data_IF_333277343346
#
_entry.id   IF_333277343346
#
_cell.length_a   1.000
_cell.length_b   1.000
_cell.length_c   1.000
_cell.angle_alpha   90.00
_cell.angle_beta   90.00
_cell.angle_gamma   90.00
#
_symmetry.space_group_name_H-M   'P 1'
#
loop_
_entity.id
_entity.type
_entity.pdbx_description
1 polymer ?
#
# COMPACT_ATOMS: atom_id res chain seq x y z
N UNK A 1 -37.88 -19.00 66.24
CA UNK A 1 -37.83 -18.98 64.99
C UNK A 1 -36.75 -18.25 64.21
N UNK A 2 -36.44 -18.68 63.01
CA UNK A 2 -34.82 -18.32 62.97
C UNK A 2 -35.13 -18.40 61.12
N UNK A 3 -35.05 -16.86 61.19
CA UNK A 3 -35.32 -16.63 59.65
C UNK A 3 -34.00 -16.86 58.79
N UNK A 4 -33.84 -17.54 57.88
CA UNK A 4 -33.25 -18.02 56.47
C UNK A 4 -31.96 -16.27 55.76
N UNK A 5 -30.97 -16.36 55.85
CA UNK A 5 -30.23 -15.63 55.12
C UNK A 5 -30.07 -15.49 53.43
N UNK A 6 -30.23 -14.97 52.93
CA UNK A 6 -29.77 -15.06 51.15
C UNK A 6 -28.84 -14.53 50.96
N UNK A 7 -27.89 -15.71 50.62
CA UNK A 7 -26.70 -15.25 50.09
C UNK A 7 -26.72 -14.59 48.83
N UNK A 8 -26.30 -13.25 48.28
CA UNK A 8 -26.85 -13.36 46.77
C UNK A 8 -25.43 -13.45 46.50
N UNK A 9 -24.86 -14.05 45.19
CA UNK A 9 -24.05 -14.61 44.39
C UNK A 9 -23.74 -13.27 43.59
N UNK A 10 -22.57 -12.68 43.65
CA UNK A 10 -22.37 -11.44 42.44
C UNK A 10 -21.26 -12.30 41.75
N UNK A 11 -21.99 -12.72 40.20
CA UNK A 11 -21.02 -12.93 39.04
C UNK A 11 -20.46 -11.21 38.57
N UNK A 12 -19.50 -10.98 38.65
CA UNK A 12 -18.17 -10.46 38.13
C UNK A 12 -18.28 -11.23 36.03
N UNK A 13 -19.01 -10.34 35.21
CA UNK A 13 -18.72 -10.66 33.98
C UNK A 13 -17.18 -10.16 33.72
N UNK A 14 -16.37 -10.64 33.47
CA UNK A 14 -15.03 -9.72 32.87
C UNK A 14 -15.06 -9.64 31.49
N UNK A 15 -15.57 -8.71 30.89
CA UNK A 15 -15.32 -8.44 29.49
C UNK A 15 -13.87 -8.29 28.64
N UNK A 16 -13.15 -9.66 28.44
CA UNK A 16 -12.26 -9.93 27.48
C UNK A 16 -12.01 -8.48 26.27
N UNK A 17 -11.91 -7.84 25.92
CA UNK A 17 -11.06 -6.53 25.24
C UNK A 17 -10.13 -7.38 24.74
N UNK A 18 -10.51 -7.66 23.85
CA UNK A 18 -9.88 -8.06 22.50
C UNK A 18 -8.57 -6.94 22.43
N UNK A 19 -7.38 -6.72 22.22
CA UNK A 19 -6.77 -5.70 21.77
C UNK A 19 -6.64 -5.64 20.18
N UNK A 20 -7.42 -4.18 19.63
CA UNK A 20 -7.36 -3.77 18.42
C UNK A 20 -5.81 -4.20 17.80
N UNK A 21 -5.96 -5.30 17.08
CA UNK A 21 -4.61 -5.19 16.03
C UNK A 21 -3.87 -3.67 15.01
N UNK A 22 -3.69 -2.96 16.21
CA UNK A 22 -2.82 -1.90 14.94
C UNK A 22 -1.87 -2.21 14.14
N UNK A 23 -2.05 -1.88 12.58
CA UNK A 23 -0.76 -1.95 11.84
C UNK A 23 0.14 -1.49 12.05
N UNK A 24 0.96 -2.52 12.08
CA UNK A 24 2.93 -2.46 12.63
C UNK A 24 3.73 -2.45 11.32
N UNK A 25 3.68 -2.11 10.26
CA UNK A 25 4.87 -1.78 9.66
C UNK A 25 6.14 -1.43 10.14
N UNK A 26 7.01 -1.62 9.67
CA UNK A 26 8.83 -1.27 9.84
C UNK A 26 9.49 -0.65 8.50
N UNK A 27 10.48 0.03 8.20
CA UNK A 27 11.12 -0.15 7.26
C UNK A 27 12.27 -0.92 7.44
N UNK A 28 12.41 -1.51 6.29
CA UNK A 28 13.51 -2.45 6.37
C UNK A 28 14.51 -2.03 5.12
N UNK A 29 14.15 -1.21 4.60
CA UNK A 29 15.49 -0.46 3.42
C UNK A 29 15.26 0.82 2.84
N UNK A 30 16.37 1.33 2.99
CA UNK A 30 15.43 3.27 2.44
C UNK A 30 17.16 3.29 1.05
N UNK A 31 16.24 4.25 0.41
CA UNK A 31 17.48 4.67 -0.61
C UNK A 31 16.92 5.79 -1.42
N UNK A 32 18.09 6.72 -1.48
CA UNK A 32 17.39 8.02 -1.92
C UNK A 32 15.75 8.80 -1.13
N UNK A 33 14.59 8.92 -1.98
CA UNK A 33 13.13 8.91 -1.55
C UNK A 33 12.60 7.75 -1.37
N UNK A 34 12.82 6.60 -1.90
CA UNK A 34 12.59 5.36 -2.01
C UNK A 34 12.76 4.52 -0.51
N UNK A 35 11.79 4.00 0.43
CA UNK A 35 11.57 3.16 1.22
C UNK A 35 11.38 1.56 0.66
N UNK A 36 11.55 0.70 1.11
CA UNK A 36 11.18 -0.89 1.40
C UNK A 36 10.59 -0.80 3.15
N UNK A 37 9.17 -1.50 3.35
CA UNK A 37 8.77 -1.81 4.47
C UNK A 37 8.14 -3.29 4.54
N UNK A 38 7.61 -3.98 5.44
CA UNK A 38 7.26 -5.17 5.69
C UNK A 38 6.72 -5.10 7.39
N UNK A 39 5.71 -6.07 7.46
CA UNK A 39 5.02 -6.30 8.78
C UNK A 39 3.45 -6.39 8.23
N UNK A 40 2.60 -5.95 9.44
CA UNK A 40 1.24 -6.28 9.35
C UNK A 40 0.49 -5.06 9.01
N UNK A 41 -0.65 -5.51 8.47
CA UNK A 41 -2.11 -4.52 8.20
C UNK A 41 -2.67 -4.21 9.39
N UNK A 42 -3.70 -3.49 9.35
CA UNK A 42 -4.82 -3.34 11.00
C UNK A 42 -5.31 -4.60 10.75
N UNK A 43 -5.95 -5.58 9.97
CA UNK A 43 -6.33 -6.72 10.16
C UNK A 43 -5.43 -7.78 10.83
N UNK A 44 -4.24 -7.31 10.89
CA UNK A 44 -2.92 -8.47 10.53
C UNK A 44 -2.28 -9.54 9.71
N UNK A 45 -2.89 -9.07 8.73
CA UNK A 45 -2.15 -9.72 7.51
C UNK A 45 -0.83 -9.33 6.86
N UNK A 46 0.03 -10.25 7.14
CA UNK A 46 1.27 -10.05 6.96
C UNK A 46 1.47 -9.16 5.11
N UNK A 47 2.43 -8.10 5.32
CA UNK A 47 2.44 -7.30 4.17
C UNK A 47 4.18 -6.67 3.68
N UNK A 48 4.45 -6.67 2.82
CA UNK A 48 5.93 -6.26 2.17
C UNK A 48 5.23 -5.01 1.21
N UNK A 49 6.13 -3.99 1.44
CA UNK A 49 5.73 -3.03 0.58
C UNK A 49 7.01 -2.57 0.14
N UNK A 50 6.61 -1.33 -0.83
CA UNK A 50 7.85 -0.24 -1.03
C UNK A 50 6.94 0.92 -1.56
N UNK A 51 7.77 2.48 -0.98
CA UNK A 51 7.18 3.40 -1.45
C UNK A 51 8.04 5.11 -1.36
N UNK A 52 7.43 5.61 -1.95
CA UNK A 52 8.33 6.94 -2.13
C UNK A 52 7.21 8.04 -1.76
N UNK A 53 7.24 9.30 -1.05
CA UNK A 53 6.69 10.44 -0.29
C UNK A 53 7.82 11.35 -1.23
N UNK A 54 7.20 12.66 -1.40
CA UNK A 54 7.66 14.05 -1.53
C UNK A 54 7.39 14.76 -2.51
N UNK A 55 7.23 16.13 -1.92
CA UNK A 55 6.27 17.45 -3.04
C UNK A 55 5.00 17.19 -2.85
N UNK A 56 4.19 16.86 -2.47
CA UNK A 56 2.99 16.50 -2.15
C UNK A 56 2.71 15.06 -3.39
N UNK A 57 3.48 14.41 -3.84
CA UNK A 57 3.31 13.06 -4.01
C UNK A 57 3.98 12.06 -3.92
N UNK A 58 2.49 10.86 -4.06
CA UNK A 58 3.08 9.40 -3.43
C UNK A 58 2.84 8.70 -4.06
N UNK A 59 3.52 7.36 -3.70
CA UNK A 59 3.50 5.91 -4.86
C UNK A 59 4.13 5.04 -4.18
N UNK A 60 2.91 4.16 -3.58
CA UNK A 60 3.41 2.67 -2.84
C UNK A 60 2.75 1.24 -3.86
N UNK A 61 3.54 0.75 -3.81
CA UNK A 61 3.48 -0.95 -4.18
C UNK A 61 3.51 -1.72 -3.26
N UNK A 62 2.54 -2.38 -2.75
CA UNK A 62 2.21 -3.63 -1.52
C UNK A 62 1.57 -4.91 -1.98
N UNK A 63 1.93 -5.85 -1.72
CA UNK A 63 2.08 -7.22 -1.55
C UNK A 63 1.47 -7.69 0.23
N UNK A 64 0.02 -8.26 -0.08
CA UNK A 64 -0.02 -9.20 1.11
C UNK A 64 -0.12 -10.82 1.32
N UNK A 65 0.00 -11.07 1.92
CA UNK A 65 0.22 -12.54 2.03
C UNK A 65 -1.33 -13.37 1.59
N UNK A 66 -1.00 -14.27 0.53
CA UNK A 66 -2.71 -15.16 0.04
C UNK A 66 -2.84 -14.14 -0.94
N UNK A 67 -2.50 -12.65 -1.68
CA UNK A 67 -3.07 -12.20 -3.23
C UNK A 67 -2.28 -12.92 -4.15
N UNK A 68 -3.31 -12.79 -4.81
CA UNK A 68 -2.46 -13.24 -6.28
C UNK A 68 -2.52 -11.78 -6.58
N UNK A 69 -2.31 -10.41 -6.48
CA UNK A 69 -2.25 -9.06 -7.01
C UNK A 69 -1.95 -8.62 -6.03
N UNK A 70 -0.75 -7.74 -6.61
CA UNK A 70 0.06 -6.99 -6.10
C UNK A 70 -0.49 -5.03 -5.91
N UNK A 71 -0.92 -4.22 -4.90
CA UNK A 71 -1.75 -3.01 -5.01
C UNK A 71 -0.61 -2.04 -5.40
N UNK A 72 -1.15 -1.26 -5.98
CA UNK A 72 -0.36 0.37 -6.18
C UNK A 72 -1.46 1.11 -5.99
N UNK A 73 -0.52 1.97 -5.18
CA UNK A 73 -1.31 3.37 -4.76
C UNK A 73 -0.11 4.55 -5.29
N UNK A 74 -1.35 5.31 -5.58
CA UNK A 74 -0.80 7.01 -6.67
C UNK A 74 -1.51 8.26 -5.54
N UNK A 75 -0.76 8.67 -4.91
CA UNK A 75 -1.35 10.30 -4.39
C UNK A 75 -1.08 11.40 -4.89
N UNK A 76 -1.59 12.17 -4.72
CA UNK A 76 -0.80 13.79 -5.22
C UNK A 76 -1.99 15.23 -4.15
N UNK A 77 -1.49 15.83 -3.29
CA UNK A 77 -2.13 16.69 -2.60
C UNK A 77 -2.84 17.67 -3.66
N UNK A 78 -2.46 17.49 -4.70
CA UNK A 78 -3.57 18.62 -5.84
C UNK A 78 -5.09 17.83 -6.13
N UNK A 79 -4.77 16.74 -6.00
CA UNK A 79 -5.85 15.76 -6.67
C UNK A 79 -7.07 16.17 -5.61
N UNK A 80 -8.44 16.42 -7.16
CA UNK A 80 -9.81 16.24 -6.42
C UNK A 80 -10.44 14.91 -7.01
N UNK A 81 -10.19 14.10 -6.60
CA UNK A 81 -10.66 12.84 -7.13
C UNK A 81 -11.69 12.17 -6.43
N UNK A 82 -12.70 12.10 -6.57
CA UNK A 82 -13.56 11.41 -5.87
C UNK A 82 -13.49 9.96 -5.50
N UNK A 83 -14.03 9.51 -4.25
CA UNK A 83 -13.71 7.80 -4.25
C UNK A 83 -14.67 7.28 -4.96
N UNK A 84 -14.11 5.66 -5.60
CA UNK A 84 -15.10 5.21 -6.38
C UNK A 84 -15.03 5.59 -7.80
N UNK A 85 -14.69 6.94 -8.19
CA UNK A 85 -14.39 7.46 -9.79
C UNK A 85 -12.73 6.57 -10.46
N UNK A 86 -13.65 6.01 -11.91
CA UNK A 86 -12.63 5.32 -12.50
C UNK A 86 -11.59 6.02 -13.16
N UNK A 87 -10.35 5.44 -13.15
CA UNK A 87 -9.34 6.61 -14.53
C UNK A 87 -8.53 5.54 -14.68
N UNK A 88 -8.31 5.78 -16.50
CA UNK A 88 -7.47 4.93 -16.93
C UNK A 88 -5.71 5.81 -16.39
N UNK A 89 -5.16 4.87 -16.36
CA UNK A 89 -3.69 5.26 -16.18
C UNK A 89 -2.59 4.60 -16.86
N UNK A 90 -1.55 5.35 -17.37
CA UNK A 90 -0.75 4.83 -18.45
C UNK A 90 0.95 5.12 -17.57
N UNK A 91 1.31 3.69 -17.46
CA UNK A 91 2.93 4.15 -16.51
C UNK A 91 3.86 3.78 -17.30
N UNK A 92 4.94 4.47 -17.29
CA UNK A 92 6.05 4.21 -18.64
C UNK A 92 7.55 4.22 -17.53
N UNK A 93 8.18 3.49 -17.65
CA UNK A 93 9.51 2.85 -17.27
C UNK A 93 10.61 3.39 -18.56
N UNK A 94 11.12 4.63 -18.54
CA UNK A 94 12.05 4.76 -19.09
C UNK A 94 11.78 4.49 -20.85
N UNK A 95 12.14 3.79 -21.52
CA UNK A 95 11.75 3.30 -22.63
C UNK A 95 10.75 2.16 -23.06
N UNK A 96 10.28 2.04 -22.00
CA UNK A 96 9.87 0.20 -21.44
C UNK A 96 8.18 0.48 -22.22
N UNK A 97 7.61 -0.92 -22.62
CA UNK A 97 6.09 -0.96 -22.87
C UNK A 97 5.33 -0.57 -22.10
N UNK A 98 4.55 0.52 -22.25
CA UNK A 98 3.62 1.16 -21.09
C UNK A 98 2.34 0.01 -20.17
N UNK A 99 2.31 0.27 -19.07
CA UNK A 99 2.09 -0.53 -18.54
C UNK A 99 0.58 0.17 -18.26
N UNK A 100 -0.89 -0.61 -18.65
CA UNK A 100 -2.04 0.43 -18.31
C UNK A 100 -2.47 -0.61 -17.73
N UNK A 101 -3.78 0.18 -16.77
CA UNK A 101 -4.49 0.02 -15.70
C UNK A 101 -6.19 0.46 -15.76
N UNK A 102 -6.76 0.41 -15.40
CA UNK A 102 -7.94 1.45 -14.51
C UNK A 102 -8.13 1.28 -13.44
N UNK A 103 -7.62 2.60 -12.81
CA UNK A 103 -7.63 2.58 -10.93
C UNK A 103 -9.06 3.37 -10.52
N UNK A 104 -9.06 3.09 -9.26
CA UNK A 104 -10.36 3.25 -8.48
C UNK A 104 -9.46 4.33 -7.33
N UNK A 105 -10.79 5.78 -7.61
CA UNK A 105 -10.26 6.97 -6.37
C UNK A 105 -10.73 6.16 -4.82
N UNK A 106 -9.84 6.67 -4.20
CA UNK A 106 -9.87 6.57 -2.82
C UNK A 106 -9.15 7.68 -1.88
N UNK A 107 -9.89 7.76 -0.64
CA UNK A 107 -8.88 8.41 0.38
C UNK A 107 -8.08 7.54 1.18
N UNK A 108 -7.14 8.89 1.42
CA UNK A 108 -6.22 8.53 2.34
C UNK A 108 -6.33 8.62 3.69
N UNK A 109 -5.53 8.52 4.67
CA UNK A 109 -5.63 8.37 6.36
C UNK A 109 -6.25 9.82 6.86
N UNK A 110 -5.43 10.67 6.22
CA UNK A 110 -5.08 12.00 6.43
C UNK A 110 -6.36 12.74 5.62
N UNK A 111 -7.11 11.98 4.56
CA UNK A 111 -8.15 12.98 3.34
C UNK A 111 -7.43 12.84 1.76
N UNK A 112 -6.58 13.01 1.80
CA UNK A 112 -5.70 13.36 0.95
C UNK A 112 -6.51 12.19 -0.27
N UNK A 113 -6.50 12.49 -1.71
CA UNK A 113 -7.15 12.24 -2.78
C UNK A 113 -6.17 10.52 -3.07
N UNK A 114 -6.19 9.55 -3.65
CA UNK A 114 -5.93 8.71 -4.21
C UNK A 114 -6.36 7.67 -4.91
N UNK A 115 -5.28 7.03 -5.70
CA UNK A 115 -5.99 6.46 -6.90
C UNK A 115 -4.88 5.03 -6.42
N UNK A 116 -6.20 3.98 -6.76
CA UNK A 116 -5.39 2.72 -6.12
C UNK A 116 -6.08 1.22 -7.40
N UNK A 117 -4.60 0.56 -7.48
CA UNK A 117 -4.94 -0.57 -9.02
C UNK A 117 -3.94 -1.44 -8.53
N UNK A 118 -5.00 -2.73 -9.56
CA UNK A 118 -3.81 -4.42 -8.92
C UNK A 118 -3.02 -4.13 -9.99
N UNK A 119 -1.98 -5.14 -10.23
CA UNK A 119 -1.04 -5.67 -11.21
C UNK A 119 -0.94 -6.95 -10.38
N UNK A 120 -1.38 -8.18 -11.21
CA UNK A 120 -1.74 -9.41 -11.24
C UNK A 120 0.27 -9.97 -10.98
N UNK A 121 0.27 -10.71 -9.68
CA UNK A 121 1.21 -11.42 -9.45
C UNK A 121 2.33 -12.62 -10.54
N UNK A 122 2.07 -12.56 -11.49
CA UNK A 122 2.27 -13.34 -12.17
C UNK A 122 3.28 -12.06 -13.45
N UNK A 123 3.34 -11.31 -13.45
CA UNK A 123 3.74 -9.85 -13.64
C UNK A 123 4.80 -8.61 -12.98
N UNK A 124 4.73 -10.02 -11.59
CA UNK A 124 5.42 -9.04 -10.59
C UNK A 124 6.94 -9.35 -10.88
N UNK A 125 7.68 -9.97 -12.00
CA UNK A 125 8.71 -10.25 -11.76
C UNK A 125 9.73 -9.25 -13.26
N UNK A 126 8.23 -9.30 -13.78
CA UNK A 126 8.69 -7.66 -14.93
C UNK A 126 8.84 -7.02 -14.38
N UNK A 127 7.79 -6.52 -14.00
CA UNK A 127 7.10 -4.61 -12.75
C UNK A 127 8.29 -4.86 -11.79
N UNK A 128 8.75 -5.52 -11.38
CA UNK A 128 10.00 -5.14 -10.33
C UNK A 128 11.37 -5.48 -11.09
N UNK A 129 11.40 -5.86 -12.23
CA UNK A 129 12.25 -6.18 -13.35
C UNK A 129 12.66 -4.60 -13.64
N UNK A 130 12.06 -3.86 -14.47
CA UNK A 130 11.91 -2.74 -14.97
C UNK A 130 11.61 -1.34 -14.08
N UNK A 131 11.27 -1.51 -12.80
CA UNK A 131 11.37 -0.57 -11.49
C UNK A 131 12.50 -0.55 -11.38
N UNK A 132 13.33 -1.57 -11.35
CA UNK A 132 14.73 -1.37 -10.60
C UNK A 132 15.87 -0.83 -11.42
N UNK A 133 15.42 -0.88 -12.66
CA UNK A 133 16.36 -0.97 -13.89
C UNK A 133 16.38 0.53 -14.37
N UNK A 134 14.76 1.05 -14.16
CA UNK A 134 15.02 2.26 -14.95
C UNK A 134 15.33 3.66 -14.01
N UNK A 135 15.39 5.01 -14.80
CA UNK A 135 15.84 6.05 -13.92
C UNK A 135 14.53 7.08 -14.09
N UNK A 136 13.31 7.03 -14.36
CA UNK A 136 12.01 7.03 -14.20
C UNK A 136 10.90 6.68 -14.45
N UNK A 137 9.65 7.06 -14.13
CA UNK A 137 8.50 6.36 -13.87
C UNK A 137 7.91 7.49 -14.10
N UNK A 138 7.40 7.48 -16.09
CA UNK A 138 6.16 8.79 -15.99
C UNK A 138 4.70 8.06 -15.81
N UNK A 139 3.74 8.75 -15.06
CA UNK A 139 2.24 8.44 -15.30
C UNK A 139 1.51 9.14 -15.56
N UNK A 140 0.73 8.87 -16.70
CA UNK A 140 -0.39 9.82 -17.29
C UNK A 140 -1.48 9.38 -16.95
N UNK A 141 -2.69 10.12 -17.37
CA UNK A 141 -4.03 9.55 -17.66
C UNK A 141 -4.98 9.91 -18.62
N UNK A 142 -4.98 8.86 -19.06
CA UNK A 142 -5.59 9.10 -20.26
C UNK A 142 -7.54 9.43 -20.56
N UNK A 143 -7.91 10.39 -20.82
CA UNK A 143 -9.09 11.25 -21.16
C UNK A 143 -9.86 11.86 -19.53
N UNK A 144 -8.95 12.89 -19.26
CA UNK A 144 -8.86 13.30 -17.43
C UNK A 144 -7.85 14.85 -17.67
N UNK A 145 -8.72 15.49 -17.09
CA UNK A 145 -8.06 16.80 -16.71
C UNK A 145 -7.29 16.42 -15.35
N UNK A 146 -6.86 15.29 -14.84
CA UNK A 146 -5.78 14.76 -13.53
C UNK A 146 -4.24 14.76 -14.23
N UNK A 147 -4.06 15.56 -13.62
CA UNK A 147 -2.34 15.86 -14.19
C UNK A 147 -1.36 15.13 -14.01
N UNK A 148 -0.49 14.17 -14.61
CA UNK A 148 0.68 13.26 -14.51
C UNK A 148 1.50 13.97 -14.11
N UNK A 149 2.47 12.99 -13.59
CA UNK A 149 3.67 13.36 -12.96
C UNK A 149 4.82 12.27 -13.55
N UNK A 150 5.91 12.41 -12.88
CA UNK A 150 7.26 11.82 -13.17
C UNK A 150 8.05 11.73 -12.15
N UNK A 151 8.24 10.56 -11.76
CA UNK A 151 9.56 9.98 -10.38
C UNK A 151 10.18 9.77 -10.89
N UNK A 152 11.16 9.90 -9.82
CA UNK A 152 12.74 10.03 -9.94
C UNK A 152 12.86 8.33 -9.51
N UNK A 153 13.15 7.45 -10.40
CA UNK A 153 13.82 5.90 -9.86
C UNK A 153 15.17 5.84 -8.91
N UNK A 154 15.77 7.07 -8.87
CA UNK A 154 17.17 6.63 -8.48
C UNK A 154 17.36 6.11 -6.97
N UNK A 155 17.69 4.69 -6.56
CA UNK A 155 17.85 4.06 -5.81
C UNK A 155 16.53 3.02 -5.45
N UNK A 156 15.85 3.01 -5.91
CA UNK A 156 14.74 1.88 -6.53
C UNK A 156 15.47 0.15 -6.18
N UNK A 157 16.65 0.23 -7.07
CA UNK A 157 17.17 -1.08 -6.82
C UNK A 157 17.12 -2.06 -5.93
N UNK A 158 17.69 -0.95 -4.91
CA UNK A 158 18.21 -1.53 -3.65
C UNK A 158 16.62 -1.92 -2.24
N UNK A 159 16.05 -1.13 -2.63
CA UNK A 159 14.30 -0.84 -2.06
C UNK A 159 14.26 -2.33 -2.84
N UNK A 160 14.35 -2.49 -4.10
CA UNK A 160 13.34 -3.72 -4.80
C UNK A 160 13.54 -4.75 -4.26
N UNK A 161 15.07 -5.26 -4.17
CA UNK A 161 15.66 -6.38 -3.57
C UNK A 161 15.06 -6.57 -2.39
N UNK A 162 15.20 -5.28 -1.28
CA UNK A 162 14.84 -5.61 0.11
C UNK A 162 13.47 -6.27 0.20
N UNK A 163 12.59 -5.59 -0.71
CA UNK A 163 10.94 -6.10 -0.93
C UNK A 163 10.80 -7.47 -1.27
N UNK A 164 11.96 -7.62 -2.58
CA UNK A 164 11.64 -9.12 -2.62
C UNK A 164 12.28 -10.77 -1.58
N UNK A 165 13.10 -9.49 -1.09
CA UNK A 165 13.43 -10.55 0.41
C UNK A 165 12.23 -10.81 1.51
N UNK A 166 11.74 -9.54 1.42
CA UNK A 166 10.49 -9.45 2.57
C UNK A 166 9.87 -10.53 1.80
N UNK A 167 8.80 -10.53 0.60
CA UNK A 167 8.23 -11.28 0.47
C UNK A 167 8.60 -13.07 0.51
N UNK A 168 9.08 -13.44 -0.09
CA UNK A 168 10.60 -14.66 0.39
C UNK A 168 9.92 -15.12 1.34
N UNK A 169 10.20 -14.23 2.67
CA UNK A 169 11.06 -14.58 3.99
C UNK A 169 9.08 -14.13 4.56
N UNK A 170 8.09 -13.53 3.95
CA UNK A 170 7.12 -13.41 4.93
C UNK A 170 5.24 -13.62 4.62
N UNK A 171 5.63 -13.54 3.17
CA UNK A 171 4.58 -14.22 2.50
C UNK A 171 4.33 -15.65 1.84
#
# INVERSE_FOLDING_TARGET
>A
MRKPGIVALAASLALLTAPFASAQTSTIATAGYWKAFGGRSNDGTPVCGMSASGKGLFFSIKLFKGDDEMTVQLGSDRWQIKTGAKQKIVMRFDRESPWKATATGFRFSDGDAGLEFSVGVKNLDTFLVEFARSYSLKIEFEGSDVDGWTADLTGTAAVTGAFANCVDKRL
#
